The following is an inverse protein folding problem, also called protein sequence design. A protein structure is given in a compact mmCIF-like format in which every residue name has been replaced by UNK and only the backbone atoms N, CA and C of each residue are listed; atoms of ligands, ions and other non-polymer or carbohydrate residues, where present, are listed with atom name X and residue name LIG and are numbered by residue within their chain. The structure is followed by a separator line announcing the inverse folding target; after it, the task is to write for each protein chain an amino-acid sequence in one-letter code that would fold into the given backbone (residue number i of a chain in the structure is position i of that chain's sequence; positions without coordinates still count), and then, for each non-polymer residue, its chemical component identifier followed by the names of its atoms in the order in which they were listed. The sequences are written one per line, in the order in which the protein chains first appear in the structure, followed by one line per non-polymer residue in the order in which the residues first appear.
data_IF_193333310826
#
_entry.id   IF_193333310826
#
_cell.length_a   1.000
_cell.length_b   1.000
_cell.length_c   1.000
_cell.angle_alpha   90.00
_cell.angle_beta   90.00
_cell.angle_gamma   90.00
#
_symmetry.space_group_name_H-M   'P 1'
#
loop_
_entity.id
_entity.type
_entity.pdbx_description
1 polymer ?
#
# COMPACT_ATOMS: atom_id res chain seq x y z
N UNK A 1 -14.74 -21.09 15.54
CA UNK A 1 -13.39 -22.07 15.78
C UNK A 1 -12.60 -21.20 15.52
N UNK A 2 -11.91 -20.53 15.99
CA UNK A 2 -10.51 -19.44 15.27
C UNK A 2 -9.77 -19.95 14.21
N UNK A 3 -9.80 -19.38 12.95
CA UNK A 3 -8.93 -19.54 12.03
C UNK A 3 -7.50 -18.69 12.50
N UNK A 4 -6.58 -18.97 13.46
CA UNK A 4 -5.52 -18.96 13.61
C UNK A 4 -4.55 -19.31 11.83
N UNK A 5 -4.86 -18.46 11.20
CA UNK A 5 -3.85 -18.80 9.58
C UNK A 5 -2.53 -18.26 10.55
N UNK A 6 -1.74 -19.49 10.74
CA UNK A 6 -0.44 -19.20 11.13
C UNK A 6 0.06 -18.14 9.62
N UNK A 7 0.60 -16.78 10.43
CA UNK A 7 1.29 -16.14 9.14
C UNK A 7 2.30 -16.52 8.95
N UNK A 8 2.63 -17.07 7.92
CA UNK A 8 3.74 -18.03 7.24
C UNK A 8 4.18 -16.25 7.05
N UNK A 9 6.30 -16.46 7.65
CA UNK A 9 6.74 -15.19 6.88
C UNK A 9 7.31 -15.38 5.69
N UNK A 10 7.06 -16.09 4.92
CA UNK A 10 7.28 -16.06 3.36
C UNK A 10 6.33 -15.29 2.79
N UNK A 11 4.84 -15.40 2.86
CA UNK A 11 3.68 -14.76 2.86
C UNK A 11 3.35 -13.39 2.90
N UNK A 12 4.01 -12.95 4.41
CA UNK A 12 3.99 -11.76 4.46
C UNK A 12 5.39 -10.82 3.44
N UNK A 13 6.41 -11.43 3.11
CA UNK A 13 7.30 -10.98 2.55
C UNK A 13 6.96 -10.99 1.14
N UNK A 14 6.21 -11.67 0.85
CA UNK A 14 5.40 -11.82 -0.39
C UNK A 14 4.65 -10.58 -0.66
N UNK A 15 4.08 -9.80 0.40
CA UNK A 15 3.42 -8.98 0.19
C UNK A 15 3.50 -8.11 0.52
N UNK A 16 5.07 -7.57 0.83
CA UNK A 16 5.42 -6.56 1.18
C UNK A 16 5.85 -6.34 -0.48
N UNK A 17 6.98 -7.21 -0.83
CA UNK A 17 7.38 -7.03 -2.42
C UNK A 17 6.25 -7.00 -3.44
N UNK A 18 5.00 -6.91 -3.27
CA UNK A 18 3.93 -6.83 -4.10
C UNK A 18 3.72 -5.52 -4.10
N UNK A 19 3.62 -4.94 -2.62
CA UNK A 19 3.48 -3.84 -2.50
C UNK A 19 4.54 -2.68 -3.22
N UNK A 20 5.57 -3.15 -2.74
CA UNK A 20 6.43 -2.31 -3.13
C UNK A 20 7.09 -1.55 -4.41
N UNK A 21 6.57 -3.10 -5.32
CA UNK A 21 6.46 -3.70 -6.80
C UNK A 21 4.87 -2.21 -7.35
N UNK A 22 4.10 -2.37 -6.63
CA UNK A 22 3.33 -1.80 -7.13
C UNK A 22 3.15 0.08 -7.28
N UNK A 23 4.07 0.68 -6.12
CA UNK A 23 4.56 1.88 -5.51
C UNK A 23 5.83 2.18 -6.35
N UNK A 24 6.47 1.90 -6.82
CA UNK A 24 7.51 1.40 -7.89
C UNK A 24 6.98 1.67 -9.12
N UNK A 25 5.79 0.89 -9.37
CA UNK A 25 5.27 1.40 -11.01
C UNK A 25 4.57 2.77 -11.18
N UNK A 26 3.92 3.02 -9.79
CA UNK A 26 2.89 4.37 -10.06
C UNK A 26 4.41 5.38 -10.09
N UNK A 27 5.09 5.51 -9.20
CA UNK A 27 6.49 6.56 -9.74
C UNK A 27 7.00 6.64 -11.16
N UNK A 28 6.84 5.38 -11.54
CA UNK A 28 7.99 5.91 -12.80
C UNK A 28 6.47 5.95 -13.72
N UNK A 29 4.95 5.42 -13.83
CA UNK A 29 4.07 5.73 -14.53
C UNK A 29 4.00 7.89 -14.12
N UNK A 30 3.82 8.32 -13.11
CA UNK A 30 3.94 9.76 -12.81
C UNK A 30 5.05 10.53 -13.38
N UNK A 31 6.60 9.71 -13.46
CA UNK A 31 7.65 10.56 -13.66
C UNK A 31 7.31 10.52 -15.33
N UNK A 32 6.94 9.14 -16.05
CA UNK A 32 6.87 9.51 -17.73
C UNK A 32 5.69 10.36 -18.13
N UNK A 33 4.11 10.38 -17.07
CA UNK A 33 3.42 11.20 -17.68
C UNK A 33 3.62 12.90 -17.31
N UNK A 34 4.33 13.27 -16.48
CA UNK A 34 5.05 14.18 -16.50
C UNK A 34 5.95 15.02 -17.45
N UNK A 35 6.81 13.97 -18.19
CA UNK A 35 7.64 14.73 -19.34
C UNK A 35 7.00 14.79 -20.12
N UNK A 36 5.75 14.15 -20.53
CA UNK A 36 4.80 14.10 -22.08
C UNK A 36 4.25 15.42 -22.01
N UNK A 37 4.61 16.60 -22.28
CA UNK A 37 3.71 17.31 -22.87
C UNK A 37 2.64 17.27 -23.64
N UNK A 38 1.40 16.79 -23.61
CA UNK A 38 0.58 16.48 -24.28
C UNK A 38 -0.78 16.45 -23.63
N UNK A 39 -1.76 17.40 -24.79
CA UNK A 39 -3.18 17.37 -25.09
C UNK A 39 -3.70 16.89 -23.59
N UNK A 40 -5.14 17.43 -22.84
CA UNK A 40 -4.99 16.50 -21.80
C UNK A 40 -4.38 15.88 -20.10
N UNK A 41 -3.01 16.10 -20.61
CA UNK A 41 -2.46 15.77 -19.17
C UNK A 41 -2.85 15.86 -18.38
N UNK A 42 -3.47 17.03 -17.42
CA UNK A 42 -4.40 16.74 -16.30
C UNK A 42 -5.08 15.50 -15.98
N UNK A 43 -6.12 15.53 -16.81
CA UNK A 43 -6.52 14.74 -17.22
C UNK A 43 -6.44 13.05 -16.79
N UNK A 44 -5.17 12.52 -18.06
CA UNK A 44 -4.37 11.35 -17.95
C UNK A 44 -3.73 10.80 -16.37
N UNK A 45 -3.03 12.19 -16.07
CA UNK A 45 -2.41 11.90 -15.02
C UNK A 45 -3.34 11.66 -13.61
N UNK A 46 -4.30 12.45 -13.49
CA UNK A 46 -5.34 12.08 -12.75
C UNK A 46 -6.00 10.67 -12.45
N UNK A 47 -5.98 10.23 -13.81
CA UNK A 47 -6.90 8.52 -14.68
C UNK A 47 -5.79 7.83 -13.56
N UNK A 48 -4.53 7.71 -13.88
CA UNK A 48 -3.40 7.20 -13.87
C UNK A 48 -3.07 7.26 -12.17
N UNK A 49 -3.47 8.10 -11.91
CA UNK A 49 -3.36 7.98 -10.26
C UNK A 49 -4.11 7.33 -9.63
N UNK A 50 -5.56 7.73 -9.57
CA UNK A 50 -6.54 6.92 -9.68
C UNK A 50 -6.77 5.48 -9.53
N UNK A 51 -5.83 5.03 -10.75
CA UNK A 51 -5.86 3.43 -10.77
C UNK A 51 -5.34 3.41 -10.31
N UNK A 52 -4.04 3.63 -9.62
CA UNK A 52 -2.80 2.93 -8.78
C UNK A 52 -3.56 3.40 -7.56
N UNK A 53 -3.72 4.32 -6.83
CA UNK A 53 -4.88 4.43 -5.75
C UNK A 53 -5.90 2.84 -5.53
N UNK A 54 -6.51 2.81 -6.53
CA UNK A 54 -7.24 1.73 -6.56
C UNK A 54 -6.87 0.55 -6.29
N UNK A 55 -5.79 -0.13 -7.06
CA UNK A 55 -5.22 -1.12 -7.37
C UNK A 55 -4.33 -1.50 -5.99
N UNK A 56 -3.97 -0.39 -5.36
CA UNK A 56 -2.89 -0.54 -4.51
C UNK A 56 -4.37 -0.48 -2.72
N UNK A 57 -5.09 0.18 -2.61
CA UNK A 57 -6.39 -0.22 -1.76
C UNK A 57 -6.99 -1.44 -2.26
N UNK A 58 -7.11 -2.23 -3.26
CA UNK A 58 -7.59 -3.75 -3.59
C UNK A 58 -6.78 -4.35 -2.39
N UNK A 59 -5.65 -4.73 -3.02
CA UNK A 59 -4.50 -4.86 -2.37
C UNK A 59 -4.33 -5.16 -1.13
N UNK A 60 -4.14 -3.63 -0.20
CA UNK A 60 -4.29 -3.74 1.13
C UNK A 60 -5.50 -4.04 1.76
N UNK A 61 -7.08 -4.08 1.22
CA UNK A 61 -8.32 -4.61 1.59
C UNK A 61 -7.75 -6.04 1.79
N UNK A 62 -7.34 -6.76 1.04
CA UNK A 62 -7.40 -8.05 0.82
C UNK A 62 -6.49 -8.59 1.98
N UNK A 63 -5.38 -7.90 2.60
CA UNK A 63 -4.01 -8.42 3.46
C UNK A 63 -5.05 -8.21 5.11
N UNK A 64 -4.45 -9.14 5.92
CA UNK A 64 -4.50 -9.07 7.56
C UNK A 64 -3.77 -7.66 7.99
N UNK A 65 -4.73 -7.12 9.23
CA UNK A 65 -3.72 -5.71 9.55
C UNK A 65 -2.75 -5.72 10.38
N UNK A 66 -2.25 -7.09 10.59
CA UNK A 66 -0.75 -7.39 11.16
C UNK A 66 0.54 -7.86 9.88
N UNK A 67 -0.10 -8.06 8.41
CA UNK A 67 0.43 -7.59 7.31
C UNK A 67 0.80 -6.48 6.88
N UNK A 68 -0.60 -5.84 6.81
CA UNK A 68 -0.47 -4.11 7.00
C UNK A 68 0.35 -3.58 7.80
N UNK A 69 0.52 -3.42 8.59
CA UNK A 69 1.38 -3.33 9.61
C UNK A 69 2.76 -3.41 9.68
N UNK A 70 3.19 -4.34 9.29
CA UNK A 70 4.37 -5.38 8.79
C UNK A 70 4.85 -4.88 7.68
N UNK A 71 3.82 -4.31 6.35
CA UNK A 71 4.33 -3.39 5.53
C UNK A 71 4.64 -2.08 5.66
N UNK A 72 3.58 -1.16 6.68
CA UNK A 72 3.60 -0.04 6.69
C UNK A 72 5.24 0.37 7.63
N UNK A 73 5.44 -0.49 8.31
CA UNK A 73 7.04 -0.34 8.87
C UNK A 73 8.22 -0.62 8.48
N UNK A 74 8.27 -1.45 7.52
CA UNK A 74 9.11 -1.41 6.19
C UNK A 74 9.20 -0.79 5.13
N UNK A 75 8.23 0.20 5.34
CA UNK A 75 8.15 1.36 4.11
C UNK A 75 8.84 2.52 4.37
N UNK A 76 9.74 3.48 3.44
CA UNK A 76 9.97 4.69 3.74
C UNK A 76 8.75 5.46 4.16
N UNK A 77 9.45 6.77 4.80
CA UNK A 77 8.05 7.57 5.50
C UNK A 77 7.46 8.09 4.68
N UNK A 78 7.96 8.56 3.43
CA UNK A 78 7.22 8.81 2.37
C UNK A 78 6.19 7.93 1.99
N UNK A 79 6.40 6.46 1.29
CA UNK A 79 5.32 5.67 1.19
C UNK A 79 4.45 4.96 2.71
N UNK A 80 5.40 5.63 3.32
CA UNK A 80 4.49 4.79 4.53
C UNK A 80 3.17 5.49 4.60
N UNK A 81 3.45 6.60 4.65
CA UNK A 81 2.12 7.86 5.12
C UNK A 81 1.18 7.76 3.54
N UNK A 82 1.83 7.67 2.48
CA UNK A 82 0.87 7.42 1.75
C UNK A 82 -0.19 6.21 1.47
N UNK A 83 0.50 5.13 1.74
CA UNK A 83 -0.33 4.01 1.83
C UNK A 83 -1.41 3.92 3.36
N UNK A 84 -0.41 4.30 4.36
CA UNK A 84 -2.07 4.93 5.35
C UNK A 84 -2.29 5.55 5.26
N UNK A 85 -2.63 6.60 4.28
CA UNK A 85 -4.24 7.47 4.27
C UNK A 85 -4.98 6.31 3.07
N UNK A 86 -4.75 5.56 2.61
CA UNK A 86 -5.24 4.74 1.54
C UNK A 86 -5.96 3.24 2.42
N UNK A 87 -5.34 2.96 3.62
CA UNK A 87 -6.46 2.51 4.69
C UNK A 87 -7.78 2.60 4.81
N UNK A 88 -8.88 1.94 5.39
CA UNK A 88 -9.90 1.99 5.37
C UNK A 88 -9.08 2.72 6.97
N UNK A 89 -10.40 3.60 7.71
CA UNK A 89 -10.29 4.29 8.93
C UNK A 89 -10.84 3.20 9.87
N UNK A 90 -11.56 2.27 9.54
CA UNK A 90 -11.76 1.51 10.56
C UNK A 90 -11.34 -0.07 10.66
N UNK A 91 -10.36 0.32 10.13
CA UNK A 91 -8.91 -0.66 10.21
C UNK A 91 -7.55 -0.31 10.51
N UNK A 92 -7.44 1.11 10.92
CA UNK A 92 -6.36 2.14 11.40
C UNK A 92 -6.31 1.44 12.80
N UNK A 93 -7.82 0.82 13.81
CA UNK A 93 -7.55 0.87 15.15
C UNK A 93 -6.68 -0.73 15.12
N UNK A 94 -7.24 -1.62 14.08
CA UNK A 94 -6.43 -2.98 14.53
C UNK A 94 -5.14 -2.62 13.92
N UNK A 95 -4.95 -2.23 13.16
CA UNK A 95 -3.12 -2.02 12.45
C UNK A 95 -2.55 -1.12 13.66
N UNK A 96 -3.19 -0.57 14.15
CA UNK A 96 -2.24 0.02 15.06
C UNK A 96 -2.00 -0.24 16.70
N UNK A 97 -2.83 -1.04 17.16
CA UNK A 97 -2.83 -2.03 17.86
C UNK A 97 -1.20 -3.10 17.63
N UNK A 98 -1.65 -3.18 16.19
CA UNK A 98 -0.45 -4.36 15.72
C UNK A 98 0.75 -3.70 15.75
N UNK A 99 1.24 -2.59 15.29
CA UNK A 99 2.61 -1.84 14.88
C UNK A 99 2.48 -1.49 16.32
N UNK A 100 1.38 -1.39 17.71
CA UNK A 100 1.93 -0.84 18.39
C UNK A 100 2.72 -2.32 19.51
N UNK A 101 2.53 -3.55 19.25
CA UNK A 101 2.70 -4.35 19.56
C UNK A 101 4.19 -5.23 19.09
N UNK A 102 4.46 -4.66 18.13
CA UNK A 102 5.66 -5.21 17.21
C UNK A 102 7.17 -4.66 17.83
N UNK A 103 6.56 -3.60 19.32
CA UNK A 103 7.26 -2.61 19.42
C UNK A 103 8.03 -2.83 20.92
N UNK A 104 6.87 -3.89 21.28
CA UNK A 104 7.14 -4.36 22.96
C UNK A 104 7.98 -5.42 22.93
#
# INVERSE_FOLDING_TARGET
MNTEQELHPDDVQQHLREVQALLARQKVAEDLVHRQDMPRHELVENLVHKQHEAVLRNKLDALHSADVAYILEALPLEERLYVWDLVKAERDGDILLEVSDAVR
#
